data_IF_816200594046
#
_entry.id   IF_816200594046
#
_cell.length_a   1.000
_cell.length_b   1.000
_cell.length_c   1.000
_cell.angle_alpha   90.00
_cell.angle_beta   90.00
_cell.angle_gamma   90.00
#
_symmetry.space_group_name_H-M   'P 1'
#
loop_
_entity.id
_entity.type
_entity.pdbx_description
1 polymer ?
#
# COMPACT_ATOMS: atom_id res chain seq x y z
N UNK A 1 -61.89 -0.88 41.67
CA UNK A 1 -60.15 -1.40 41.88
C UNK A 1 -59.68 -2.32 41.13
N UNK A 2 -58.39 -1.41 40.40
CA UNK A 2 -57.49 -1.97 39.26
C UNK A 2 -56.41 -2.58 40.39
N UNK A 3 -56.22 -3.52 40.79
CA UNK A 3 -54.87 -3.92 41.20
C UNK A 3 -54.32 -4.63 40.31
N UNK A 4 -53.01 -3.83 39.52
CA UNK A 4 -51.99 -4.73 38.44
C UNK A 4 -51.23 -3.33 37.83
N UNK A 5 -50.81 -2.10 38.59
CA UNK A 5 -50.08 -1.46 38.19
C UNK A 5 -48.41 -1.96 39.30
N UNK A 6 -47.86 -2.76 38.88
CA UNK A 6 -46.56 -3.01 39.55
C UNK A 6 -45.11 -2.66 37.89
N UNK A 7 -44.56 -1.85 37.94
CA UNK A 7 -43.66 -1.64 36.94
C UNK A 7 -42.40 -2.66 37.86
N UNK A 8 -42.07 -3.49 37.33
CA UNK A 8 -41.21 -4.68 36.98
C UNK A 8 -39.74 -4.14 37.68
N UNK A 9 -39.62 -4.22 38.99
CA UNK A 9 -38.44 -3.58 39.46
C UNK A 9 -37.30 -4.23 38.90
N UNK A 10 -36.66 -3.60 38.26
CA UNK A 10 -35.07 -3.67 37.51
C UNK A 10 -34.64 -4.08 38.21
N UNK A 11 -33.93 -5.43 38.08
CA UNK A 11 -33.00 -6.18 38.57
C UNK A 11 -31.93 -5.17 38.51
N UNK A 12 -31.37 -5.07 40.31
CA UNK A 12 -30.15 -4.47 40.20
C UNK A 12 -28.69 -5.23 40.10
N UNK A 13 -28.88 -6.30 39.51
CA UNK A 13 -27.88 -6.92 38.60
C UNK A 13 -28.13 -6.77 37.12
N UNK A 14 -29.15 -6.34 36.84
CA UNK A 14 -29.28 -5.47 34.76
C UNK A 14 -28.73 -4.18 34.86
N UNK A 15 -29.17 -3.47 36.07
CA UNK A 15 -28.49 -2.30 36.59
C UNK A 15 -26.91 -2.02 36.55
N UNK A 16 -26.35 -3.24 37.24
CA UNK A 16 -24.90 -3.10 37.02
C UNK A 16 -24.44 -3.41 35.95
N UNK A 17 -24.98 -4.44 35.00
CA UNK A 17 -24.46 -5.05 33.79
C UNK A 17 -24.51 -3.83 33.04
N UNK A 18 -25.77 -2.86 32.85
CA UNK A 18 -25.72 -2.06 32.19
C UNK A 18 -24.15 -0.80 32.11
N UNK A 19 -24.22 -0.20 33.71
CA UNK A 19 -23.38 0.55 34.03
C UNK A 19 -21.61 -0.49 33.75
N UNK A 20 -21.93 -1.50 33.84
CA UNK A 20 -20.26 -2.06 33.72
C UNK A 20 -20.33 -2.32 31.92
N UNK A 21 -21.10 -2.26 30.56
CA UNK A 21 -21.14 -2.55 29.72
C UNK A 21 -20.83 -0.63 28.50
N UNK A 22 -21.70 0.45 29.75
CA UNK A 22 -20.92 1.18 29.15
C UNK A 22 -19.21 1.99 29.73
N UNK A 23 -19.09 1.17 30.38
CA UNK A 23 -17.24 1.19 30.23
C UNK A 23 -16.51 0.28 28.81
N UNK A 24 -15.83 1.48 28.24
CA UNK A 24 -14.99 0.78 27.26
C UNK A 24 -13.99 0.16 27.77
N UNK A 25 -13.05 -0.98 27.98
CA UNK A 25 -12.18 -1.11 28.84
C UNK A 25 -11.06 -1.43 28.46
N UNK A 26 -9.78 -0.23 28.66
CA UNK A 26 -8.69 -0.14 27.88
C UNK A 26 -8.18 -1.90 28.34
N UNK A 27 -7.02 -2.06 27.49
CA UNK A 27 -6.49 -3.27 27.77
C UNK A 27 -5.58 -2.96 28.85
N UNK A 28 -4.86 -3.68 30.06
CA UNK A 28 -4.33 -3.71 31.04
C UNK A 28 -2.49 -4.16 30.52
N UNK A 29 -3.04 -4.98 30.16
CA UNK A 29 -1.81 -6.50 29.64
C UNK A 29 -0.89 -5.70 28.80
N UNK A 30 0.53 -5.47 29.05
CA UNK A 30 1.48 -4.77 28.35
C UNK A 30 2.04 -5.26 27.30
N UNK A 31 1.74 -7.05 27.44
CA UNK A 31 1.94 -7.51 25.12
C UNK A 31 0.83 -8.57 25.25
N UNK A 32 1.21 -8.84 24.16
CA UNK A 32 0.00 -9.31 23.42
C UNK A 32 0.19 -10.95 24.50
N UNK A 33 -0.91 -11.70 24.62
CA UNK A 33 -1.00 -12.87 25.18
C UNK A 33 -2.06 -13.92 23.83
N UNK A 34 -1.33 -15.64 24.24
CA UNK A 34 -2.63 -16.34 23.60
C UNK A 34 -3.74 -16.18 23.36
N UNK A 35 -4.48 -15.63 24.90
CA UNK A 35 -5.77 -14.96 25.13
C UNK A 35 -6.20 -14.30 24.45
N UNK A 36 -5.20 -12.73 23.94
CA UNK A 36 -5.75 -12.21 23.07
C UNK A 36 -6.26 -12.71 21.70
N UNK A 37 -5.95 -13.70 21.42
CA UNK A 37 -6.47 -14.92 20.15
C UNK A 37 -7.69 -15.86 20.39
N UNK A 38 -7.77 -15.93 21.47
CA UNK A 38 -8.88 -17.30 21.81
C UNK A 38 -9.65 -16.96 21.24
N UNK A 39 -10.86 -15.80 20.74
CA UNK A 39 -12.29 -15.50 21.00
C UNK A 39 -12.83 -15.06 22.08
N UNK A 40 -12.35 -15.06 22.98
CA UNK A 40 -13.23 -14.55 24.43
C UNK A 40 -13.15 -13.43 24.65
N UNK A 41 -13.40 -12.86 25.84
CA UNK A 41 -13.34 -11.21 26.43
C UNK A 41 -11.80 -10.66 25.76
N UNK A 42 -10.63 -11.01 26.72
CA UNK A 42 -9.48 -10.29 26.18
C UNK A 42 -9.36 -10.13 24.83
N UNK A 43 -9.62 -10.96 23.23
CA UNK A 43 -9.31 -10.57 22.22
C UNK A 43 -10.49 -9.46 22.45
N UNK A 44 -11.71 -9.52 22.92
CA UNK A 44 -12.69 -8.38 22.60
C UNK A 44 -11.97 -7.11 22.94
N UNK A 45 -12.01 -7.40 24.49
CA UNK A 45 -11.25 -5.90 24.91
C UNK A 45 -9.89 -5.27 23.94
N UNK A 46 -9.16 -6.10 23.41
CA UNK A 46 -7.98 -5.39 22.42
C UNK A 46 -8.97 -5.14 21.54
N UNK A 47 -9.89 -5.66 20.64
CA UNK A 47 -10.42 -5.34 19.35
C UNK A 47 -11.02 -3.56 19.54
N UNK A 48 -11.68 -3.68 20.99
CA UNK A 48 -12.44 -2.64 21.39
C UNK A 48 -12.09 -1.09 21.64
N UNK A 49 -10.28 -1.56 22.43
CA UNK A 49 -9.30 -0.62 22.60
C UNK A 49 -8.49 -0.03 21.35
N UNK A 50 -7.95 -1.06 20.61
CA UNK A 50 -7.06 -0.52 19.68
C UNK A 50 -7.54 -0.73 18.12
N UNK A 51 -8.13 -1.26 18.24
CA UNK A 51 -9.05 -1.59 16.43
C UNK A 51 -9.89 -0.56 16.33
N UNK A 52 -10.97 -0.51 17.17
CA UNK A 52 -12.30 0.04 16.70
C UNK A 52 -12.19 1.68 17.54
N UNK A 53 -11.91 1.96 18.47
CA UNK A 53 -11.65 3.23 19.21
C UNK A 53 -10.85 4.25 17.49
N UNK A 54 -9.66 3.45 17.25
CA UNK A 54 -8.78 4.07 16.27
C UNK A 54 -9.07 4.00 14.52
N UNK A 55 -9.77 3.49 14.47
CA UNK A 55 -10.29 2.65 12.79
C UNK A 55 -12.22 3.17 12.66
N UNK A 56 -12.22 3.89 13.80
CA UNK A 56 -13.99 4.06 13.95
C UNK A 56 -14.95 4.32 12.44
N UNK A 57 -15.56 3.83 12.42
CA UNK A 57 -16.75 4.34 11.11
C UNK A 57 -17.91 3.39 11.17
N UNK A 58 -19.11 3.61 10.45
CA UNK A 58 -20.40 3.93 10.75
C UNK A 58 -20.62 2.14 10.36
N UNK A 59 -19.40 1.08 9.46
CA UNK A 59 -19.54 0.30 8.87
C UNK A 59 -19.06 -0.71 9.56
N UNK A 60 -17.69 -0.49 10.44
CA UNK A 60 -16.77 -1.38 11.05
C UNK A 60 -17.47 -1.35 12.45
N UNK A 61 -18.02 -0.42 13.04
CA UNK A 61 -18.44 -0.22 14.22
C UNK A 61 -20.01 -1.64 14.76
N UNK A 62 -20.82 -1.87 13.44
CA UNK A 62 -21.23 -2.85 13.57
C UNK A 62 -21.39 -4.08 14.27
N UNK A 63 -19.55 -4.50 13.64
CA UNK A 63 -19.10 -5.73 14.32
C UNK A 63 -20.11 -7.00 14.20
N UNK A 64 -20.27 -7.07 12.80
CA UNK A 64 -20.65 -8.37 12.06
C UNK A 64 -19.46 -9.05 11.95
N UNK A 65 -20.21 -10.51 11.72
CA UNK A 65 -19.18 -10.91 10.64
C UNK A 65 -18.41 -10.75 9.19
N UNK A 66 -19.47 -9.76 8.70
CA UNK A 66 -18.81 -9.18 7.17
C UNK A 66 -19.03 -7.82 7.30
N UNK A 67 -18.30 -6.74 6.13
CA UNK A 67 -19.20 -5.27 5.70
C UNK A 67 -19.83 -5.81 5.07
N UNK A 68 -21.21 -4.75 4.84
CA UNK A 68 -21.98 -4.55 3.65
C UNK A 68 -21.81 -3.44 3.07
N UNK A 69 -22.21 -3.20 1.49
CA UNK A 69 -22.13 -2.40 0.98
C UNK A 69 -23.70 -1.92 0.10
N UNK A 70 -23.93 -0.71 -0.14
CA UNK A 70 -25.13 -0.45 -0.98
C UNK A 70 -24.77 -0.45 -2.56
N UNK A 71 -25.18 -1.42 -3.63
CA UNK A 71 -24.63 -1.52 -4.59
C UNK A 71 -25.05 -0.78 -5.48
N UNK A 72 -26.33 -0.04 -5.54
CA UNK A 72 -26.52 1.60 -5.97
C UNK A 72 -26.43 2.41 -5.78
N UNK A 73 -25.07 2.55 -4.81
CA UNK A 73 -24.65 3.91 -4.53
C UNK A 73 -23.18 3.46 -5.23
N UNK A 74 -22.69 2.08 -5.38
CA UNK A 74 -21.04 1.87 -6.15
C UNK A 74 -21.30 1.81 -7.34
N UNK A 75 -22.31 1.69 -7.96
CA UNK A 75 -22.59 1.45 -9.35
C UNK A 75 -22.55 2.63 -10.33
N UNK A 76 -23.12 3.71 -9.50
CA UNK A 76 -22.89 4.99 -9.77
C UNK A 76 -22.43 5.46 -9.58
N UNK A 77 -21.04 4.98 -9.38
CA UNK A 77 -19.73 5.59 -9.15
C UNK A 77 -18.61 5.05 -10.62
N UNK A 78 -19.14 3.90 -11.19
CA UNK A 78 -17.95 2.80 -11.88
C UNK A 78 -19.17 1.51 -12.38
N UNK A 79 -17.92 0.92 -13.68
CA UNK A 79 -18.47 -0.22 -13.73
C UNK A 79 -18.37 -1.24 -13.73
N UNK A 80 -16.86 -0.97 -12.87
CA UNK A 80 -16.33 -2.22 -12.33
C UNK A 80 -15.90 -1.95 -10.95
N UNK A 81 -15.82 -3.07 -10.09
CA UNK A 81 -15.05 -3.11 -9.09
C UNK A 81 -13.80 -3.85 -9.17
N UNK A 82 -12.89 -2.56 -8.48
CA UNK A 82 -11.18 -3.35 -8.64
C UNK A 82 -11.22 -3.97 -7.39
N UNK A 83 -10.53 -5.25 -7.42
CA UNK A 83 -10.19 -5.51 -6.18
C UNK A 83 -8.95 -6.45 -5.57
N UNK A 84 -7.65 -6.28 -5.11
CA UNK A 84 -6.75 -6.53 -4.51
C UNK A 84 -6.72 -6.65 -2.95
N UNK A 85 -5.44 -8.10 -2.76
CA UNK A 85 -5.10 -7.96 -1.60
C UNK A 85 -3.47 -8.50 -1.41
N UNK A 86 -2.87 -7.61 -0.71
CA UNK A 86 -1.37 -7.97 -0.15
C UNK A 86 -1.39 -8.47 1.41
N UNK A 87 0.20 -8.91 1.55
CA UNK A 87 0.30 -9.33 2.68
C UNK A 87 2.15 -8.25 2.77
N UNK A 88 2.07 -7.87 4.10
CA UNK A 88 3.14 -7.24 4.66
C UNK A 88 3.84 -7.85 5.75
N UNK A 89 5.53 -8.01 5.51
CA UNK A 89 6.18 -8.68 6.07
C UNK A 89 7.70 -8.22 6.17
N UNK A 90 7.62 -6.70 6.09
CA UNK A 90 8.71 -5.65 6.38
C UNK A 90 9.13 -5.64 7.54
N UNK A 91 10.78 -6.05 7.44
CA UNK A 91 11.59 -5.99 8.52
C UNK A 91 12.77 -4.76 9.01
N UNK A 92 13.12 -4.31 9.69
CA UNK A 92 12.53 -3.92 10.98
C UNK A 92 10.78 -3.31 10.29
N UNK A 93 9.88 -3.72 11.71
CA UNK A 93 8.14 -2.86 11.46
C UNK A 93 8.54 -1.43 11.37
N UNK A 94 9.67 -0.84 11.66
CA UNK A 94 9.65 0.98 11.88
C UNK A 94 10.46 1.35 11.68
N UNK A 95 10.48 1.82 10.35
CA UNK A 95 12.10 2.41 9.63
C UNK A 95 11.62 3.91 9.74
N UNK A 96 12.77 4.53 8.96
CA UNK A 96 12.66 5.93 8.33
C UNK A 96 11.93 6.36 7.48
N UNK A 97 11.09 7.29 7.32
CA UNK A 97 9.62 7.80 7.03
C UNK A 97 8.95 7.09 6.63
N UNK A 98 8.71 5.50 7.70
CA UNK A 98 7.68 5.12 7.94
C UNK A 98 7.19 3.50 8.73
N UNK A 99 6.20 3.00 8.36
CA UNK A 99 6.23 1.47 9.77
C UNK A 99 5.01 0.63 8.45
N UNK A 100 5.58 -0.70 9.19
CA UNK A 100 4.38 -1.39 8.31
C UNK A 100 2.64 -1.57 8.32
N UNK A 101 2.26 -0.42 9.46
CA UNK A 101 1.01 -0.08 9.28
C UNK A 101 0.61 1.01 7.80
N UNK A 102 1.20 2.14 7.98
CA UNK A 102 1.45 3.18 6.78
C UNK A 102 1.68 2.03 5.21
N UNK A 103 2.73 1.19 5.19
CA UNK A 103 2.76 0.77 4.41
C UNK A 103 1.84 -0.40 4.07
N UNK A 104 0.93 -0.93 5.03
CA UNK A 104 -0.32 -2.04 4.44
C UNK A 104 -1.15 -0.97 4.20
N UNK A 105 -1.38 0.10 3.96
CA UNK A 105 -2.58 0.88 4.13
C UNK A 105 -2.40 1.42 2.35
N UNK A 106 -0.96 1.79 2.25
CA UNK A 106 -0.53 2.69 1.20
C UNK A 106 -0.12 1.42 -0.16
N UNK A 107 -0.02 0.59 0.14
CA UNK A 107 1.10 -0.97 -1.13
C UNK A 107 -0.75 -1.33 -1.38
N UNK A 108 -1.81 -1.52 -0.31
CA UNK A 108 -3.21 -1.74 -1.24
C UNK A 108 -3.64 -0.76 -1.59
N UNK A 109 -3.79 0.77 -1.19
CA UNK A 109 -4.29 1.86 -1.80
C UNK A 109 -3.64 1.63 -2.85
N UNK A 110 -2.64 1.30 -3.37
CA UNK A 110 -1.78 2.19 -4.38
C UNK A 110 -2.26 1.11 -5.29
N UNK A 111 -2.00 -0.41 -4.99
CA UNK A 111 -2.48 -1.33 -6.24
C UNK A 111 -3.90 -0.94 -6.69
N UNK A 112 -5.32 -0.66 -5.87
CA UNK A 112 -6.32 -0.40 -6.30
C UNK A 112 -6.58 1.18 -7.07
N UNK A 113 -5.10 2.28 -6.90
CA UNK A 113 -4.99 3.01 -7.71
C UNK A 113 -4.65 2.92 -9.45
N UNK A 114 -3.41 2.40 -9.04
CA UNK A 114 -2.68 1.75 -10.73
C UNK A 114 -3.91 0.52 -11.51
N UNK A 115 -4.84 0.12 -11.00
CA UNK A 115 -5.64 -0.06 -12.30
C UNK A 115 -6.85 0.55 -12.17
N UNK A 116 -6.34 1.92 -11.91
CA UNK A 116 -7.19 3.40 -12.35
C UNK A 116 -8.55 3.23 -11.72
N UNK A 117 -8.65 2.40 -10.68
CA UNK A 117 -10.13 2.81 -9.17
C UNK A 117 -9.75 3.77 -8.32
N UNK A 118 -10.76 4.31 -8.13
CA UNK A 118 -10.97 4.80 -7.15
C UNK A 118 -11.12 4.08 -5.51
N UNK A 119 -9.82 3.70 -5.16
CA UNK A 119 -9.79 3.04 -3.68
C UNK A 119 -10.93 3.64 -2.64
N UNK A 120 -12.05 2.04 -2.27
CA UNK A 120 -13.04 3.04 -0.85
C UNK A 120 -12.60 2.68 0.08
N UNK A 121 -12.81 1.10 0.18
CA UNK A 121 -12.63 -0.05 1.29
C UNK A 121 -11.58 -0.67 1.55
N UNK A 122 -11.16 -1.01 2.84
CA UNK A 122 -10.06 -1.97 2.83
C UNK A 122 -10.67 -2.91 4.03
N UNK A 123 -10.11 -4.47 4.11
CA UNK A 123 -10.36 -4.79 5.18
C UNK A 123 -9.05 -5.25 5.83
N UNK A 124 -9.05 -5.87 7.03
CA UNK A 124 -7.14 -5.74 7.61
C UNK A 124 -6.84 -6.77 8.47
N UNK A 125 -5.91 -7.82 8.20
CA UNK A 125 -5.53 -9.05 9.37
C UNK A 125 -4.68 -8.86 9.71
N UNK A 126 -4.50 -8.84 11.11
CA UNK A 126 -3.13 -9.06 12.06
C UNK A 126 -3.09 -10.57 12.52
N UNK A 127 -1.48 -11.08 11.88
CA UNK A 127 -1.20 -12.16 12.69
C UNK A 127 0.03 -11.69 13.19
N UNK A 128 -0.18 -11.96 14.95
CA UNK A 128 0.72 -11.47 16.02
C UNK A 128 1.21 -12.32 16.80
N UNK A 129 2.78 -11.87 17.08
CA UNK A 129 3.15 -12.86 17.98
C UNK A 129 2.77 -13.03 19.32
N UNK A 130 3.06 -13.95 20.10
CA UNK A 130 2.97 -13.91 21.65
C UNK A 130 3.93 -12.91 22.46
N UNK A 131 3.54 -12.02 22.94
CA UNK A 131 4.64 -11.11 23.67
C UNK A 131 5.30 -10.03 22.69
N UNK A 132 4.24 -9.65 21.86
CA UNK A 132 4.45 -8.69 21.15
C UNK A 132 4.48 -7.34 22.09
N UNK A 133 4.50 -6.43 22.14
CA UNK A 133 4.26 -5.17 22.92
C UNK A 133 3.45 -4.62 22.17
N UNK A 134 1.88 -4.31 23.29
CA UNK A 134 0.67 -3.78 22.91
C UNK A 134 0.61 -2.18 22.34
N UNK A 135 1.31 -1.88 22.98
CA UNK A 135 2.36 -0.21 22.40
C UNK A 135 2.87 -0.37 21.30
N UNK A 136 3.56 -1.44 20.49
CA UNK A 136 4.02 -1.30 19.21
C UNK A 136 2.86 -2.05 18.47
N UNK A 137 1.82 -2.60 18.66
CA UNK A 137 0.20 -2.86 18.07
C UNK A 137 -0.20 -1.43 17.88
N UNK A 138 -0.40 -0.26 18.80
CA UNK A 138 -0.90 0.45 19.01
C UNK A 138 -0.40 1.87 17.82
N UNK A 139 0.92 1.91 18.07
CA UNK A 139 1.94 2.80 16.93
C UNK A 139 1.81 2.24 15.73
N UNK A 140 1.35 1.16 15.19
CA UNK A 140 1.08 0.26 14.20
C UNK A 140 -0.36 0.72 13.59
N UNK A 141 -1.19 0.60 14.49
CA UNK A 141 -2.69 0.83 14.13
C UNK A 141 -2.89 2.39 14.25
N UNK A 142 -2.52 3.21 15.22
CA UNK A 142 -2.66 4.54 14.83
C UNK A 142 -1.62 5.56 13.50
N UNK A 143 -0.65 4.60 12.76
CA UNK A 143 0.00 4.52 11.77
C UNK A 143 -1.03 4.96 10.20
N UNK A 144 -1.65 3.23 10.34
CA UNK A 144 -2.23 3.02 9.73
C UNK A 144 -3.97 3.84 9.30
N UNK A 145 -4.50 4.27 10.85
CA UNK A 145 -5.57 5.20 10.68
C UNK A 145 -5.22 6.47 9.82
N UNK A 146 -3.88 7.12 9.94
CA UNK A 146 -3.49 8.06 9.27
C UNK A 146 -3.10 7.88 7.89
N UNK A 147 -2.79 6.84 7.42
CA UNK A 147 -2.41 6.39 6.15
C UNK A 147 -4.07 6.66 5.31
N UNK A 148 -4.82 5.95 6.43
CA UNK A 148 -6.40 6.00 5.25
C UNK A 148 -6.81 6.49 5.50
N UNK A 149 -6.96 7.89 6.52
CA UNK A 149 -7.27 9.49 5.88
C UNK A 149 -6.96 9.80 5.03
N UNK A 150 -5.26 9.90 4.90
CA UNK A 150 -4.59 10.32 3.73
C UNK A 150 -4.90 10.07 2.25
N UNK A 151 -5.40 8.58 2.42
CA UNK A 151 -5.75 8.21 1.38
C UNK A 151 -7.47 7.98 1.16
N UNK A 152 -8.15 8.44 1.64
CA UNK A 152 -9.45 8.94 1.74
C UNK A 152 -10.47 7.28 1.92
N UNK A 153 -10.01 6.25 2.37
CA UNK A 153 -9.99 5.16 2.41
C UNK A 153 -10.82 5.04 4.37
N UNK A 154 -11.43 3.84 3.89
CA UNK A 154 -12.21 3.18 5.39
C UNK A 154 -11.62 1.86 5.55
N UNK A 155 -11.30 1.53 6.66
CA UNK A 155 -11.33 -0.25 7.09
C UNK A 155 -12.48 -0.45 7.61
N UNK A 156 -12.98 -1.61 7.18
CA UNK A 156 -14.68 -1.72 7.54
C UNK A 156 -14.46 -3.13 7.48
N UNK A 157 -13.91 -3.80 7.68
CA UNK A 157 -13.81 -5.00 8.68
C UNK A 157 -12.34 -5.38 8.79
N UNK A 158 -12.04 -6.73 9.77
CA UNK A 158 -10.85 -7.40 9.63
C UNK A 158 -10.38 -8.45 11.09
N UNK A 159 -9.94 -8.94 11.06
CA UNK A 159 -9.36 -10.33 11.78
C UNK A 159 -8.48 -10.33 12.59
N UNK A 160 -7.87 -10.72 13.82
CA UNK A 160 -6.89 -10.83 14.44
C UNK A 160 -6.51 -12.16 15.02
N UNK A 161 -5.44 -12.50 14.50
CA UNK A 161 -4.75 -13.89 15.12
C UNK A 161 -3.45 -14.04 15.76
N UNK A 162 -3.46 -14.32 17.23
CA UNK A 162 -2.03 -14.26 18.07
C UNK A 162 -1.91 -16.11 17.65
N UNK A 163 -0.38 -15.80 17.49
CA UNK A 163 0.36 -17.35 17.33
C UNK A 163 1.28 -17.33 18.27
N UNK A 164 1.71 -18.68 18.40
CA UNK A 164 2.73 -18.76 19.75
C UNK A 164 4.06 -18.21 19.30
N UNK A 165 5.20 -18.06 20.86
CA UNK A 165 6.44 -17.25 20.20
C UNK A 165 7.21 -18.53 19.16
N UNK A 166 8.35 -17.47 17.93
CA UNK A 166 8.67 -18.09 17.21
C UNK A 166 7.76 -18.62 15.73
N UNK A 167 6.31 -18.33 16.31
CA UNK A 167 5.67 -19.02 14.64
C UNK A 167 5.53 -18.05 13.53
N UNK A 168 5.66 -16.41 14.32
CA UNK A 168 5.51 -15.25 13.04
C UNK A 168 6.87 -14.36 13.69
N UNK A 169 7.51 -13.60 13.06
CA UNK A 169 7.98 -12.54 13.55
C UNK A 169 7.72 -11.47 13.80
N UNK A 170 7.39 -11.20 15.59
CA UNK A 170 6.40 -10.11 15.63
C UNK A 170 5.17 -9.76 15.67
N UNK A 171 4.93 -9.27 14.41
CA UNK A 171 3.69 -8.66 13.35
C UNK A 171 3.64 -8.98 11.72
N UNK A 172 2.64 -9.66 11.46
CA UNK A 172 2.90 -9.69 9.28
C UNK A 172 1.07 -8.95 9.59
N UNK A 173 0.79 -8.15 8.62
CA UNK A 173 -0.94 -7.47 8.78
C UNK A 173 -0.98 -8.22 6.66
N UNK A 174 -2.49 -8.59 6.36
CA UNK A 174 -3.00 -8.70 5.18
C UNK A 174 -3.99 -7.37 5.06
N UNK A 175 -3.91 -6.60 4.04
CA UNK A 175 -4.80 -6.45 3.92
C UNK A 175 -5.16 -6.46 2.40
N UNK A 176 -7.17 -5.90 2.41
CA UNK A 176 -7.36 -6.67 1.52
C UNK A 176 -8.16 -5.59 0.61
N UNK A 177 -8.33 -4.63 -0.66
CA UNK A 177 -9.08 -3.03 -0.83
C UNK A 177 -9.97 -3.94 -1.81
N UNK A 178 -11.15 -2.71 -1.84
CA UNK A 178 -12.17 -2.56 -3.18
C UNK A 178 -11.94 -1.20 -3.55
N UNK A 179 -12.20 -1.06 -4.66
CA UNK A 179 -12.20 0.37 -5.27
C UNK A 179 -13.03 0.33 -6.63
N UNK A 180 -13.72 1.43 -6.98
CA UNK A 180 -13.96 1.54 -7.97
C UNK A 180 -14.08 1.84 -9.47
N UNK A 181 -13.59 1.04 -10.91
CA UNK A 181 -13.30 1.66 -11.88
C UNK A 181 -14.00 2.62 -12.85
N UNK A 182 -13.88 3.78 -12.88
CA UNK A 182 -15.16 4.90 -13.63
C UNK A 182 -15.15 4.18 -14.49
N UNK A 183 -16.07 4.39 -15.40
CA UNK A 183 -16.40 4.23 -17.03
C UNK A 183 -15.49 4.60 -18.32
N UNK A 184 -15.21 4.02 -18.59
CA UNK A 184 -14.25 4.43 -20.00
C UNK A 184 -12.71 4.14 -19.09
N UNK A 185 -12.26 4.08 -18.30
CA UNK A 185 -10.78 4.34 -17.97
C UNK A 185 -10.45 2.56 -18.37
N UNK A 186 -10.02 1.98 -18.84
CA UNK A 186 -9.13 0.80 -19.78
C UNK A 186 -7.56 0.13 -18.71
N UNK A 187 -7.25 0.59 -18.02
CA UNK A 187 -5.27 0.75 -18.04
C UNK A 187 -4.95 -0.87 -17.99
N UNK A 188 -4.36 -1.27 -19.02
CA UNK A 188 -3.65 -2.61 -19.06
C UNK A 188 -2.53 -2.83 -20.04
N UNK A 189 -1.83 -3.19 -19.05
CA UNK A 189 -0.72 -3.93 -20.03
C UNK A 189 -0.40 -3.85 -21.40
N UNK A 190 -1.56 -5.01 -21.49
CA UNK A 190 -2.06 -5.28 -23.15
C UNK A 190 -2.23 -3.87 -24.20
N UNK A 191 -2.54 -3.07 -23.84
CA UNK A 191 -2.93 -2.27 -24.33
C UNK A 191 -1.63 -0.80 -24.82
N UNK A 192 -0.42 -1.39 -24.39
CA UNK A 192 0.90 -0.60 -24.74
C UNK A 192 0.95 -0.59 -26.22
N UNK A 193 1.40 -0.04 -26.91
CA UNK A 193 1.93 0.44 -28.25
C UNK A 193 3.27 0.80 -28.76
N UNK A 194 4.29 0.09 -29.81
CA UNK A 194 5.22 0.96 -29.61
C UNK A 194 5.26 2.19 -30.54
N UNK A 195 5.58 3.84 -29.77
CA UNK A 195 6.07 4.90 -29.69
C UNK A 195 5.25 5.54 -28.25
N UNK A 196 4.79 4.66 -27.78
CA UNK A 196 3.92 5.19 -26.32
C UNK A 196 5.19 5.41 -25.21
N UNK A 197 4.92 6.77 -24.49
CA UNK A 197 6.05 7.24 -23.90
C UNK A 197 6.09 6.56 -22.04
N UNK A 198 6.75 6.03 -21.74
CA UNK A 198 7.09 5.47 -20.13
C UNK A 198 7.05 7.16 -19.02
N UNK A 199 6.52 7.26 -18.47
CA UNK A 199 7.04 7.95 -17.53
C UNK A 199 6.77 7.72 -15.85
N UNK A 200 7.67 7.84 -15.13
CA UNK A 200 7.65 8.04 -13.59
C UNK A 200 7.89 8.94 -12.86
N UNK A 201 6.69 8.61 -11.33
CA UNK A 201 6.48 9.78 -10.45
C UNK A 201 7.37 10.18 -9.41
N UNK A 202 8.79 9.84 -10.19
CA UNK A 202 9.68 10.60 -8.95
C UNK A 202 10.89 9.41 -8.35
N UNK A 203 11.61 10.08 -7.78
CA UNK A 203 13.06 9.18 -7.58
C UNK A 203 12.90 7.91 -7.09
N UNK A 204 13.39 6.58 -7.55
CA UNK A 204 13.57 5.22 -7.34
C UNK A 204 14.96 5.47 -6.00
N UNK A 205 14.27 3.51 -5.55
CA UNK A 205 15.34 2.96 -4.50
C UNK A 205 15.10 3.54 -3.07
N UNK A 206 14.29 4.76 -2.69
CA UNK A 206 14.45 5.21 -1.44
C UNK A 206 14.00 4.53 -0.23
N UNK A 207 12.82 3.71 -0.68
CA UNK A 207 12.02 2.47 -0.15
C UNK A 207 13.48 1.47 0.28
N UNK A 208 13.92 0.83 -0.33
CA UNK A 208 14.94 -0.20 -0.39
C UNK A 208 16.29 -0.02 0.64
N UNK A 209 16.91 1.36 0.17
CA UNK A 209 18.13 2.34 0.71
C UNK A 209 17.49 2.46 2.55
N UNK A 210 15.96 3.07 2.66
CA UNK A 210 15.41 3.28 4.03
C UNK A 210 15.54 1.85 4.68
N UNK A 211 15.15 0.49 4.44
CA UNK A 211 15.30 -0.37 4.83
C UNK A 211 16.74 -0.79 5.59
N UNK A 212 17.53 -1.00 4.01
CA UNK A 212 18.61 -1.80 4.45
C UNK A 212 19.72 -0.58 5.85
N UNK A 213 19.27 0.85 5.86
CA UNK A 213 19.52 1.74 6.89
C UNK A 213 19.11 1.27 8.33
N UNK A 214 17.67 0.92 8.31
CA UNK A 214 17.04 0.48 9.53
C UNK A 214 17.80 -0.85 10.28
N UNK A 215 18.74 -2.08 9.19
CA UNK A 215 18.58 -2.65 9.67
C UNK A 215 20.56 -2.84 10.12
N UNK A 216 20.60 -1.30 10.07
CA UNK A 216 22.04 -1.55 10.70
C UNK A 216 23.33 -2.35 9.89
N UNK A 217 22.85 -2.44 8.56
CA UNK A 217 23.54 -3.53 8.01
C UNK A 217 25.06 -2.78 7.34
N UNK A 218 25.23 -1.05 7.72
CA UNK A 218 25.74 -0.47 6.98
C UNK A 218 25.99 0.84 8.01
N UNK A 219 27.53 1.19 8.57
CA UNK A 219 27.54 2.17 9.49
C UNK A 219 27.08 3.31 8.77
N UNK A 220 26.19 3.85 7.95
CA UNK A 220 26.05 4.81 6.83
C UNK A 220 25.04 5.66 7.50
N UNK A 221 25.58 6.87 8.05
CA UNK A 221 24.99 8.08 8.73
C UNK A 221 24.15 8.41 7.11
N UNK A 222 22.96 8.37 6.64
CA UNK A 222 22.53 9.25 5.28
C UNK A 222 20.66 9.41 6.30
N UNK A 223 20.45 10.68 5.30
CA UNK A 223 18.82 10.92 5.98
C UNK A 223 17.77 10.24 4.76
N UNK A 224 17.93 9.02 4.31
CA UNK A 224 17.08 8.84 3.23
C UNK A 224 15.79 7.70 4.19
N UNK A 225 14.62 8.62 3.87
CA UNK A 225 13.39 8.01 4.42
C UNK A 225 12.83 7.43 2.90
N UNK A 226 12.12 6.13 3.30
CA UNK A 226 11.15 5.55 3.07
C UNK A 226 10.04 6.54 1.96
N UNK A 227 9.84 6.18 0.77
CA UNK A 227 8.49 6.81 0.13
C UNK A 227 7.79 6.39 0.10
N UNK A 228 7.11 5.67 1.25
CA UNK A 228 5.82 4.91 1.63
C UNK A 228 4.82 6.72 1.61
N UNK A 229 4.01 6.05 0.27
CA UNK A 229 2.56 7.09 0.78
C UNK A 229 1.51 7.11 -0.50
N UNK A 230 0.17 7.16 0.10
CA UNK A 230 -0.54 6.61 -1.21
C UNK A 230 -0.72 7.43 -2.45
N UNK A 231 -1.10 6.70 -3.73
CA UNK A 231 -0.72 7.35 -5.08
C UNK A 231 -1.99 7.51 -5.32
N UNK A 232 -3.17 7.19 -4.60
CA UNK A 232 -4.29 7.42 -5.51
C UNK A 232 -5.15 8.84 -5.64
N UNK A 233 -4.36 9.82 -4.81
CA UNK A 233 -4.60 11.60 -5.09
C UNK A 233 -3.39 11.80 -6.87
N UNK A 234 -2.86 11.30 -7.10
CA UNK A 234 -1.62 11.93 -7.68
C UNK A 234 -2.61 10.73 -9.16
N UNK A 235 -2.86 9.61 -9.05
CA UNK A 235 -3.60 9.10 -10.20
C UNK A 235 -4.58 9.83 -10.63
N UNK A 236 -5.78 10.13 -9.30
CA UNK A 236 -6.80 10.69 -9.84
C UNK A 236 -6.49 12.33 -11.01
N UNK A 237 -5.42 12.56 -10.02
CA UNK A 237 -4.74 14.38 -10.94
C UNK A 237 -4.74 13.51 -12.39
N UNK A 238 -3.72 12.31 -12.63
CA UNK A 238 -3.51 12.23 -14.43
C UNK A 238 -4.56 11.82 -14.64
N UNK A 239 -5.51 11.06 -14.15
CA UNK A 239 -7.17 10.65 -14.68
C UNK A 239 -8.15 11.43 -15.19
N UNK A 240 -7.91 12.72 -14.96
CA UNK A 240 -8.73 13.98 -14.89
C UNK A 240 -8.09 14.63 -16.38
N UNK A 241 -7.32 14.63 -16.48
CA UNK A 241 -6.10 15.34 -17.62
C UNK A 241 -6.37 14.17 -18.86
N UNK A 242 -5.64 12.82 -18.44
CA UNK A 242 -6.26 11.54 -19.84
C UNK A 242 -6.40 10.39 -19.15
N UNK A 243 -7.68 9.96 -19.10
CA UNK A 243 -8.12 9.20 -18.60
C UNK A 243 -8.26 7.82 -20.01
N UNK A 244 -7.25 8.05 -21.35
CA UNK A 244 -7.00 7.13 -21.92
C UNK A 244 -5.44 6.52 -21.48
N UNK A 245 -4.74 6.39 -20.30
CA UNK A 245 -3.57 5.97 -19.87
C UNK A 245 -3.56 4.51 -20.45
N UNK A 246 -2.50 4.13 -20.83
CA UNK A 246 -2.50 2.46 -21.59
C UNK A 246 -2.00 1.67 -20.22
N UNK A 247 -1.46 2.15 -19.41
CA UNK A 247 -1.14 1.22 -18.79
C UNK A 247 -0.45 2.10 -17.07
N UNK A 248 -0.44 1.53 -16.20
CA UNK A 248 0.46 1.68 -14.84
C UNK A 248 0.39 0.58 -13.86
N UNK A 249 1.30 0.86 -12.83
CA UNK A 249 1.37 -0.03 -11.77
C UNK A 249 2.95 0.85 -11.17
N UNK A 250 2.80 0.57 -10.13
CA UNK A 250 3.87 -0.09 -8.71
C UNK A 250 4.90 -0.50 -8.79
N UNK A 251 6.03 0.44 -8.17
CA UNK A 251 7.09 -0.14 -8.30
C UNK A 251 7.71 -0.76 -7.40
N UNK A 252 6.58 -1.56 -6.41
CA UNK A 252 7.16 -2.29 -5.44
C UNK A 252 8.05 -3.71 -5.76
N UNK A 253 8.35 -5.24 -5.56
CA UNK A 253 9.16 -5.74 -5.35
C UNK A 253 9.51 -6.12 -6.54
N UNK A 254 10.66 -6.14 -6.99
CA UNK A 254 11.72 -6.02 -8.11
C UNK A 254 11.84 -4.92 -8.57
N UNK A 255 11.10 -3.86 -8.23
CA UNK A 255 11.07 -2.36 -8.22
C UNK A 255 10.94 -1.92 -10.34
N UNK A 256 11.39 -0.49 -10.86
CA UNK A 256 11.08 -0.62 -11.88
C UNK A 256 11.18 -1.34 -12.69
N UNK A 257 12.52 -2.03 -13.44
CA UNK A 257 12.67 -2.96 -13.58
C UNK A 257 11.70 -4.15 -14.07
N UNK A 258 11.41 -4.94 -12.87
CA UNK A 258 10.58 -6.11 -13.12
C UNK A 258 8.93 -5.51 -13.55
N UNK A 259 8.59 -4.72 -13.34
CA UNK A 259 7.58 -3.84 -14.06
C UNK A 259 7.20 -3.54 -15.29
N UNK A 260 9.00 -2.95 -15.86
CA UNK A 260 8.55 -2.80 -17.30
C UNK A 260 9.10 -4.02 -18.10
N UNK A 261 9.47 -4.72 -17.72
CA UNK A 261 9.74 -6.47 -17.98
C UNK A 261 8.29 -7.25 -18.10
N UNK A 262 7.78 -6.49 -17.12
CA UNK A 262 6.34 -7.44 -17.59
C UNK A 262 5.20 -6.52 -18.60
N UNK A 263 5.55 -5.49 -18.88
CA UNK A 263 5.04 -4.38 -19.98
C UNK A 263 5.68 -4.82 -20.86
N UNK A 264 6.33 -4.95 -21.07
CA UNK A 264 6.83 -5.45 -22.36
C UNK A 264 7.04 -6.82 -23.31
N UNK A 265 6.19 -7.99 -21.84
CA UNK A 265 6.24 -9.01 -22.33
C UNK A 265 4.56 -8.86 -22.45
N UNK A 266 3.99 -8.59 -22.07
CA UNK A 266 2.22 -8.60 -21.85
C UNK A 266 2.09 -7.91 -23.14
N UNK A 267 2.29 -7.08 -23.73
CA UNK A 267 2.27 -6.12 -25.00
C UNK A 267 2.87 -6.55 -25.93
N UNK A 268 4.04 -7.46 -25.98
CA UNK A 268 4.99 -8.09 -27.01
C UNK A 268 5.84 -7.24 -27.85
N UNK A 269 6.17 -6.17 -26.81
CA UNK A 269 7.15 -5.05 -26.91
C UNK A 269 8.20 -4.57 -26.76
N UNK A 270 9.11 -3.73 -27.26
CA UNK A 270 10.46 -4.01 -26.24
C UNK A 270 10.08 -2.11 -25.50
N UNK A 271 11.05 -2.11 -24.71
CA UNK A 271 11.14 -0.59 -23.71
C UNK A 271 12.13 -0.47 -24.00
N UNK A 272 12.47 0.68 -24.43
CA UNK A 272 14.47 1.43 -23.95
C UNK A 272 13.71 3.24 -23.41
N UNK A 273 14.59 2.98 -21.84
CA UNK A 273 14.72 3.95 -20.69
C UNK A 273 16.30 4.30 -21.05
N UNK A 274 16.34 5.96 -21.14
CA UNK A 274 17.12 6.56 -20.96
C UNK A 274 17.82 6.73 -19.52
N UNK A 275 18.69 6.46 -19.08
CA UNK A 275 19.64 6.34 -18.07
C UNK A 275 19.69 7.46 -16.96
N UNK A 276 19.92 8.70 -17.67
CA UNK A 276 20.16 10.26 -17.90
C UNK A 276 18.64 10.71 -16.59
N UNK A 277 17.55 9.92 -17.46
CA UNK A 277 16.17 10.59 -17.36
C UNK A 277 15.54 9.80 -16.21
N UNK A 278 16.03 9.10 -15.38
CA UNK A 278 15.86 7.99 -13.52
C UNK A 278 16.16 8.99 -12.89
N UNK A 279 15.12 10.04 -12.24
CA UNK A 279 15.67 10.49 -11.11
C UNK A 279 16.31 8.96 -10.16
N UNK A 280 16.93 9.67 -9.65
CA UNK A 280 17.71 8.08 -8.07
C UNK A 280 18.26 9.29 -7.81
N UNK A 281 18.18 9.19 -6.16
CA UNK A 281 19.26 10.46 -5.30
C UNK A 281 21.05 9.61 -5.67
N UNK A 282 21.68 10.92 -5.40
CA UNK A 282 23.33 10.43 -5.22
C UNK A 282 23.69 9.28 -4.06
N UNK A 283 23.03 9.69 -2.97
CA UNK A 283 22.78 8.71 -1.79
C UNK A 283 22.09 7.47 -1.66
N UNK A 284 21.28 7.17 -2.66
CA UNK A 284 20.98 6.15 -3.26
C UNK A 284 22.00 4.92 -4.13
N UNK A 285 22.42 5.75 -5.07
CA UNK A 285 22.96 5.53 -6.00
C UNK A 285 24.82 4.64 -5.13
N UNK A 286 25.25 5.75 -4.04
CA UNK A 286 26.18 5.23 -3.48
C UNK A 286 25.56 3.81 -2.79
N UNK A 287 24.97 3.79 -1.94
CA UNK A 287 24.12 2.89 -1.32
C UNK A 287 24.62 1.77 -2.30
N UNK A 288 23.96 1.59 -3.49
CA UNK A 288 23.56 0.37 -4.52
C UNK A 288 24.92 -0.07 -4.88
N UNK A 289 25.88 1.23 -5.24
CA UNK A 289 27.38 0.75 -5.39
C UNK A 289 27.93 0.08 -4.20
N UNK A 290 28.10 0.38 -3.53
CA UNK A 290 28.50 -0.01 -2.50
C UNK A 290 28.54 -1.62 -1.84
N UNK A 291 26.58 -2.14 -1.87
CA UNK A 291 26.37 -2.89 -2.07
C UNK A 291 26.38 -3.94 -3.44
N UNK A 292 26.92 -3.31 -4.39
CA UNK A 292 26.30 -4.08 -5.44
C UNK A 292 25.47 -4.46 -5.88
N UNK A 293 24.09 -3.79 -5.47
CA UNK A 293 22.87 -3.78 -5.85
C UNK A 293 22.84 -2.74 -6.99
N UNK A 294 21.55 -2.59 -7.93
CA UNK A 294 21.26 -1.75 -8.69
C UNK A 294 19.40 -0.93 -8.34
N UNK A 295 19.60 0.47 -8.28
CA UNK A 295 18.30 0.90 -7.95
C UNK A 295 17.11 0.59 -9.18
N UNK A 296 17.30 0.21 -9.72
CA UNK A 296 16.11 -0.19 -10.87
C UNK A 296 15.54 -0.91 -10.12
N UNK A 297 15.89 -2.25 -9.16
CA UNK A 297 15.60 -2.99 -9.33
C UNK A 297 14.93 -3.42 -7.71
N UNK A 298 15.51 -2.11 -6.67
CA UNK A 298 15.16 -1.76 -5.20
C UNK A 298 13.66 -1.31 -5.25
N UNK A 299 12.97 -2.10 -4.29
CA UNK A 299 11.88 -1.66 -3.87
C UNK A 299 10.77 -0.18 -3.74
N UNK A 300 9.86 0.23 -4.24
CA UNK A 300 9.44 1.62 -4.04
C UNK A 300 8.20 1.57 -3.53
N UNK A 301 7.35 2.78 -2.42
CA UNK A 301 6.45 1.88 -1.66
C UNK A 301 5.50 3.21 -1.82
N UNK A 302 6.06 3.99 -2.82
CA UNK A 302 4.92 5.84 -3.39
C UNK A 302 5.45 5.96 -4.96
N UNK A 303 5.80 4.73 -5.60
CA UNK A 303 5.99 4.97 -7.05
C UNK A 303 5.21 4.49 -7.85
N UNK A 304 5.08 5.02 -8.84
CA UNK A 304 4.38 4.28 -10.01
C UNK A 304 4.94 5.23 -11.34
N UNK A 305 4.68 3.56 -12.33
CA UNK A 305 5.42 4.05 -14.22
C UNK A 305 3.65 3.81 -14.35
N UNK A 306 3.72 4.81 -15.52
CA UNK A 306 2.43 4.95 -16.32
C UNK A 306 3.32 4.74 -17.75
N UNK A 307 1.87 4.49 -18.70
CA UNK A 307 2.83 4.61 -19.78
C UNK A 307 1.46 5.51 -20.81
N UNK A 308 1.58 6.15 -21.54
CA UNK A 308 0.74 7.37 -22.17
C UNK A 308 1.25 7.43 -23.88
N UNK A 309 0.05 7.49 -24.66
CA UNK A 309 0.75 7.93 -26.11
C UNK A 309 1.18 9.33 -26.15
N UNK A 310 1.78 9.45 -27.39
CA UNK A 310 3.02 10.33 -27.25
C UNK A 310 2.48 11.88 -26.93
N UNK A 311 1.19 12.35 -27.89
CA UNK A 311 0.10 13.14 -27.97
C UNK A 311 0.02 13.76 -26.10
N UNK A 312 -0.15 12.70 -25.52
CA UNK A 312 -0.64 13.02 -23.98
C UNK A 312 0.20 13.18 -23.05
N UNK A 313 1.67 12.89 -23.27
CA UNK A 313 3.01 12.77 -22.55
C UNK A 313 3.51 13.75 -21.69
N UNK A 314 3.22 14.82 -22.33
CA UNK A 314 3.56 16.42 -21.90
C UNK A 314 2.48 16.74 -20.85
N UNK A 315 1.37 16.48 -21.41
CA UNK A 315 0.45 17.22 -20.31
C UNK A 315 -0.10 16.34 -19.15
N UNK A 316 -0.06 14.96 -19.31
CA UNK A 316 0.35 14.32 -17.98
C UNK A 316 1.24 14.48 -16.95
N UNK A 317 2.33 14.52 -17.79
CA UNK A 317 3.76 15.05 -16.61
C UNK A 317 3.27 16.33 -16.48
N UNK A 318 3.14 17.24 -16.73
CA UNK A 318 2.43 18.93 -16.39
C UNK A 318 1.67 18.75 -14.93
N UNK A 319 0.56 17.71 -15.34
CA UNK A 319 -0.15 17.24 -14.37
C UNK A 319 0.41 16.94 -13.14
N UNK A 320 0.99 15.77 -13.36
CA UNK A 320 1.57 15.20 -12.31
C UNK A 320 2.78 15.99 -11.52
N UNK A 321 3.67 16.94 -12.10
CA UNK A 321 4.26 17.97 -11.70
C UNK A 321 3.78 18.90 -10.64
N UNK A 322 2.32 18.69 -10.76
CA UNK A 322 1.12 19.66 -9.66
C UNK A 322 0.87 19.04 -8.74
N UNK A 323 1.15 17.90 -8.14
CA UNK A 323 0.73 17.12 -7.13
C UNK A 323 2.03 16.50 -6.77
N UNK A 324 2.25 16.72 -5.02
CA UNK A 324 3.48 16.80 -4.26
C UNK A 324 3.78 15.00 -4.59
N UNK A 325 3.26 13.97 -4.46
CA UNK A 325 3.58 12.82 -4.83
C UNK A 325 4.24 12.70 -6.38
N UNK A 326 4.15 13.54 -7.52
CA UNK A 326 4.45 13.82 -8.63
C UNK A 326 5.27 14.94 -9.31
N UNK A 327 5.95 15.85 -8.56
CA UNK A 327 6.81 16.62 -8.16
C UNK A 327 8.10 16.65 -9.20
N UNK A 328 8.52 15.62 -8.61
CA UNK A 328 9.92 14.86 -9.55
C UNK A 328 9.57 14.18 -10.65
N UNK A 329 8.35 13.93 -10.81
CA UNK A 329 8.33 13.01 -12.22
C UNK A 329 9.21 12.99 -13.41
N UNK A 330 9.43 12.48 -14.26
CA UNK A 330 10.07 12.57 -15.61
C UNK A 330 9.34 11.09 -16.40
N UNK A 331 9.56 11.54 -17.67
CA UNK A 331 10.03 10.96 -18.98
C UNK A 331 11.09 9.76 -18.83
N UNK A 332 10.73 9.13 -18.42
CA UNK A 332 12.06 7.83 -18.58
C UNK A 332 12.49 7.20 -19.45
N UNK A 333 11.72 6.53 -20.72
CA UNK A 333 11.46 5.85 -21.83
C UNK A 333 10.64 5.98 -23.22
N UNK A 334 11.08 5.42 -23.89
CA UNK A 334 9.56 5.03 -25.14
C UNK A 334 9.05 3.29 -24.63
N UNK A 335 8.17 3.25 -25.43
CA UNK A 335 7.99 1.85 -26.06
C UNK A 335 8.83 1.48 -27.52
N UNK A 336 8.83 0.09 -28.22
CA UNK A 336 9.62 0.54 -29.07
C UNK A 336 9.13 -0.66 -30.11
N UNK A 337 9.29 -1.26 -31.14
CA UNK A 337 8.60 -2.33 -31.98
C UNK A 337 9.89 -3.85 -31.36
N UNK A 338 10.29 -3.83 -31.41
CA UNK A 338 11.66 -4.35 -31.11
C UNK A 338 12.99 -3.84 -30.14
N UNK A 339 13.80 -4.98 -29.41
CA UNK A 339 13.57 -6.37 -29.11
C UNK A 339 12.57 -6.46 -28.14
N UNK A 340 11.21 -7.37 -28.83
CA UNK A 340 9.85 -7.59 -28.34
C UNK A 340 10.27 -8.76 -26.83
N UNK A 341 9.52 -8.26 -25.89
CA UNK A 341 9.46 -8.78 -24.84
C UNK A 341 11.07 -8.19 -23.97
N UNK A 342 11.30 -7.75 -24.50
CA UNK A 342 12.76 -7.20 -23.67
C UNK A 342 12.79 -5.61 -23.00
N UNK A 343 13.20 -5.14 -21.94
CA UNK A 343 13.77 -3.82 -21.70
C UNK A 343 15.25 -3.46 -21.40
N UNK A 344 15.29 -2.55 -22.64
CA UNK A 344 16.67 -1.72 -23.27
C UNK A 344 17.13 -0.57 -22.44
N UNK A 345 18.14 -0.09 -21.51
CA UNK A 345 18.45 0.81 -20.70
C UNK A 345 19.40 1.58 -21.74
N UNK A 346 19.48 2.78 -22.62
CA UNK A 346 20.49 3.83 -23.01
C UNK A 346 21.25 4.07 -21.94
N UNK A 347 22.90 3.82 -21.53
CA UNK A 347 23.89 4.47 -20.51
C UNK A 347 24.03 5.87 -20.94
N UNK A 348 24.28 6.90 -20.02
CA UNK A 348 25.14 7.66 -19.87
C UNK A 348 26.10 7.80 -21.17
N UNK A 349 26.65 6.81 -21.54
CA UNK A 349 27.82 6.85 -22.67
C UNK A 349 27.04 6.51 -24.31
N UNK A 350 25.72 6.43 -24.25
CA UNK A 350 25.05 6.05 -25.51
C UNK A 350 24.86 4.49 -25.96
N UNK A 351 25.79 3.51 -25.17
CA UNK A 351 25.41 2.14 -25.53
C UNK A 351 24.39 1.65 -24.62
N UNK A 352 23.80 0.67 -25.14
CA UNK A 352 22.48 -0.17 -24.71
C UNK A 352 22.64 -1.51 -23.81
N UNK A 353 22.25 -1.49 -22.70
CA UNK A 353 22.06 -2.66 -22.37
C UNK A 353 20.87 -3.03 -21.74
N UNK A 354 20.62 -4.57 -21.31
CA UNK A 354 19.27 -5.11 -21.17
C UNK A 354 19.09 -5.30 -19.51
N UNK A 355 18.21 -4.83 -19.53
CA UNK A 355 17.42 -4.89 -18.14
C UNK A 355 16.48 -6.28 -17.82
N UNK A 356 17.36 -6.99 -17.68
CA UNK A 356 16.40 -8.44 -17.57
C UNK A 356 15.45 -8.19 -16.04
N UNK A 357 14.44 -9.40 -15.82
CA UNK A 357 14.04 -9.85 -14.72
C UNK A 357 15.09 -10.54 -13.38
N UNK A 358 14.87 -10.23 -12.44
CA UNK A 358 15.52 -10.94 -11.38
C UNK A 358 15.19 -12.34 -10.89
N UNK A 359 16.29 -13.49 -10.72
CA UNK A 359 15.40 -14.87 -10.19
C UNK A 359 15.23 -14.41 -8.62
N UNK A 360 15.64 -13.88 -8.02
CA UNK A 360 14.88 -13.85 -6.76
C UNK A 360 14.93 -12.12 -6.37
N UNK A 361 14.45 -12.05 -5.57
CA UNK A 361 14.71 -10.64 -4.30
C UNK A 361 15.49 -10.19 -4.00
N UNK A 362 16.39 -8.93 -4.15
CA UNK A 362 17.52 -8.30 -3.80
C UNK A 362 17.83 -8.58 -2.05
N UNK A 363 16.21 -8.31 -1.65
CA UNK A 363 16.37 -7.92 -0.30
C UNK A 363 14.93 -8.44 0.74
N UNK A 364 15.42 -9.63 1.18
CA UNK A 364 14.20 -10.31 1.52
C UNK A 364 13.46 -9.36 2.88
N UNK A 365 11.97 -9.65 2.51
CA UNK A 365 11.47 -8.72 3.95
C UNK A 365 11.61 -7.46 3.50
N UNK A 366 11.47 -6.47 2.18
CA UNK A 366 11.50 -5.67 1.79
C UNK A 366 9.73 -4.88 1.97
N UNK A 367 8.93 -5.69 2.11
CA UNK A 367 7.90 -4.95 2.14
C UNK A 367 6.61 -6.04 2.88
#
# INVERSE_FOLDING_TARGET
MNIYSSKPAQNPLFQKVEKTKKRRNKVRDTHITLAHGSGGKAMRDLIDDVFVNSLDNPILSQLEDWASFDLTSLIAQGDRLAFTTDSYVVDPLFFPGSDIGELAINGTVNDLAVSGAKPLYLSCSFILEEGLPIETLRRVVESMKKAAIAAQVQIVTGDTKVVNRGSADKLFINTTGIGIIRSGINCSAHNIQPGDVIILNGELGNHGAAILIARGELALETEIESDCQPLNGLVETILKVCPEIRAMRDATRGGLATVLNEFAQSSNIGIRLNEQAIPIREEVKGICEILGLDPLYLANEGKLVLVVKPEHAQTVLSAMKTHPAGKNASIIGEAIPSPSGAVLLKTTFGAERIIDMLVGDQLPRIC
#
